data_IF_679551327996
#
_entry.id   IF_679551327996
#
_cell.length_a   1.000
_cell.length_b   1.000
_cell.length_c   1.000
_cell.angle_alpha   90.00
_cell.angle_beta   90.00
_cell.angle_gamma   90.00
#
_symmetry.space_group_name_H-M   'P 1'
#
loop_
_entity.id
_entity.type
_entity.pdbx_description
1 polymer ?
#
# COMPACT_ATOMS: atom_id res chain seq x y z
N UNK A 1 1.00 -59.45 32.32
CA UNK A 1 0.84 -59.10 30.84
C UNK A 1 0.21 -57.81 30.69
N UNK A 2 1.09 -56.63 30.85
CA UNK A 2 0.90 -55.34 29.35
C UNK A 2 -0.29 -54.99 29.01
N UNK A 3 -0.97 -54.03 28.95
CA UNK A 3 -0.37 -52.40 29.02
C UNK A 3 -0.98 -51.33 29.31
N UNK A 4 -0.85 -50.70 30.12
CA UNK A 4 -1.35 -49.28 30.27
C UNK A 4 -2.45 -48.43 29.78
N UNK A 5 -3.28 -47.93 30.44
CA UNK A 5 -3.41 -46.37 31.08
C UNK A 5 -2.74 -45.34 29.91
N UNK A 6 -3.38 -44.05 29.83
CA UNK A 6 -3.09 -42.96 30.50
C UNK A 6 -4.20 -41.78 29.67
N UNK A 7 -4.37 -40.95 30.47
CA UNK A 7 -5.28 -39.93 30.73
C UNK A 7 -5.00 -38.87 29.37
N UNK A 8 -6.62 -38.39 28.54
CA UNK A 8 -6.55 -36.81 28.41
C UNK A 8 -5.61 -35.98 29.02
N UNK A 9 -4.09 -35.57 28.67
CA UNK A 9 -3.55 -34.45 28.85
C UNK A 9 -3.37 -33.38 27.77
N UNK A 10 -4.30 -32.65 28.28
CA UNK A 10 -4.21 -31.01 27.63
C UNK A 10 -2.79 -30.35 27.27
N UNK A 11 -2.33 -31.02 26.21
CA UNK A 11 -1.25 -30.29 26.13
C UNK A 11 -1.11 -29.39 25.47
N UNK A 12 -0.45 -28.60 26.37
CA UNK A 12 -0.27 -27.20 25.89
C UNK A 12 1.22 -27.30 25.32
N UNK A 13 0.94 -26.84 23.71
CA UNK A 13 2.32 -26.81 23.20
C UNK A 13 2.88 -25.56 23.40
N UNK A 14 3.90 -25.81 24.50
CA UNK A 14 4.60 -24.62 24.71
C UNK A 14 5.55 -24.51 23.33
N UNK A 15 5.19 -23.68 22.42
CA UNK A 15 6.19 -23.03 21.60
C UNK A 15 7.29 -22.87 22.51
N UNK A 16 8.62 -23.30 21.95
CA UNK A 16 9.42 -22.95 22.51
C UNK A 16 10.08 -22.04 21.49
N UNK A 17 9.37 -20.62 21.54
CA UNK A 17 9.81 -19.79 20.58
C UNK A 17 11.30 -19.39 20.65
N UNK A 18 11.54 -19.85 19.57
CA UNK A 18 13.50 -19.36 19.26
C UNK A 18 13.44 -18.12 20.14
N UNK A 19 14.24 -17.37 21.27
CA UNK A 19 14.60 -16.60 21.77
C UNK A 19 14.78 -15.57 20.64
N UNK A 20 14.07 -14.77 20.11
CA UNK A 20 14.52 -13.54 18.91
C UNK A 20 15.29 -12.60 19.74
N UNK A 21 16.92 -13.25 20.24
CA UNK A 21 17.59 -12.03 20.88
C UNK A 21 17.57 -11.28 19.71
N UNK A 22 17.24 -9.78 20.09
CA UNK A 22 17.35 -8.55 18.84
C UNK A 22 18.79 -8.56 18.79
N UNK A 23 18.82 -9.12 17.64
CA UNK A 23 20.53 -8.94 16.50
C UNK A 23 20.48 -7.42 16.74
N UNK A 24 21.43 -6.26 17.54
CA UNK A 24 22.11 -5.21 17.14
C UNK A 24 21.79 -5.26 15.99
N UNK A 25 21.49 -3.62 15.24
CA UNK A 25 21.50 -3.88 13.49
C UNK A 25 23.01 -3.52 13.56
N UNK A 26 24.07 -3.70 12.98
CA UNK A 26 25.60 -3.85 12.14
C UNK A 26 25.51 -2.96 11.49
N UNK A 27 26.62 -1.80 12.11
CA UNK A 27 27.02 -0.53 11.19
C UNK A 27 27.96 -0.80 10.10
N UNK A 28 27.82 -0.93 8.95
CA UNK A 28 28.54 -1.51 7.85
C UNK A 28 29.09 -0.65 7.82
N UNK A 29 29.66 0.95 7.99
CA UNK A 29 30.74 2.11 8.25
C UNK A 29 31.41 1.93 9.28
N UNK A 30 30.94 1.39 10.63
CA UNK A 30 31.45 1.51 11.78
C UNK A 30 31.92 0.23 12.27
N UNK A 31 31.19 -1.04 12.09
CA UNK A 31 31.24 -2.31 12.88
C UNK A 31 32.94 -2.44 12.61
N UNK A 32 32.92 -3.76 13.18
CA UNK A 32 34.37 -4.11 13.42
C UNK A 32 34.52 -5.56 12.60
N UNK A 33 35.38 -5.74 12.07
CA UNK A 33 35.32 -7.64 11.54
C UNK A 33 34.96 -8.03 12.13
N UNK A 34 34.93 -8.62 13.54
CA UNK A 34 34.10 -9.82 13.46
C UNK A 34 32.56 -9.53 13.81
N UNK A 35 31.94 -8.17 14.07
CA UNK A 35 30.81 -8.09 13.71
C UNK A 35 30.27 -7.97 12.84
N UNK A 36 30.79 -7.71 11.43
CA UNK A 36 30.87 -7.84 10.38
C UNK A 36 30.37 -9.69 9.63
N UNK A 37 31.17 -10.24 10.11
CA UNK A 37 31.57 -11.62 10.25
C UNK A 37 30.09 -12.40 10.63
N UNK A 38 29.34 -11.68 11.57
CA UNK A 38 28.24 -12.39 12.07
C UNK A 38 26.91 -11.98 11.30
N UNK A 39 26.74 -10.76 10.62
CA UNK A 39 25.96 -10.88 8.99
C UNK A 39 26.18 -12.07 8.05
N UNK A 40 24.62 -12.66 8.12
CA UNK A 40 25.13 -13.75 7.16
C UNK A 40 25.22 -13.76 5.55
N UNK A 41 26.04 -14.65 4.91
CA UNK A 41 27.01 -14.20 3.85
C UNK A 41 28.03 -13.51 4.11
N UNK A 42 28.34 -12.75 5.18
CA UNK A 42 29.28 -12.06 4.99
C UNK A 42 30.27 -12.66 5.98
N UNK A 43 31.54 -13.61 5.08
CA UNK A 43 32.62 -14.19 5.69
C UNK A 43 33.57 -12.77 6.01
N UNK A 44 34.68 -13.59 6.82
CA UNK A 44 35.61 -12.65 7.31
C UNK A 44 36.48 -12.31 6.47
N UNK A 45 36.50 -12.83 4.95
CA UNK A 45 37.08 -12.54 3.95
C UNK A 45 36.53 -11.23 3.15
N UNK A 46 34.91 -11.44 2.99
CA UNK A 46 33.75 -10.42 2.91
C UNK A 46 33.83 -9.45 3.91
N UNK A 47 34.24 -9.42 5.04
CA UNK A 47 33.52 -8.65 5.62
C UNK A 47 35.31 -7.52 5.72
N UNK A 48 36.17 -7.84 5.44
CA UNK A 48 37.43 -7.15 4.95
C UNK A 48 37.47 -6.39 3.85
N UNK A 49 37.09 -7.23 2.98
CA UNK A 49 36.45 -6.08 2.08
C UNK A 49 35.38 -4.80 2.06
N UNK A 50 34.26 -5.30 2.76
CA UNK A 50 33.48 -4.39 3.28
C UNK A 50 34.36 -3.11 4.28
N UNK A 51 34.89 -3.48 5.01
CA UNK A 51 35.82 -2.60 5.37
C UNK A 51 36.90 -1.56 4.51
N UNK A 52 37.33 -2.07 3.72
CA UNK A 52 38.61 -1.68 3.05
C UNK A 52 37.58 -0.42 1.75
N UNK A 53 36.46 -1.13 1.39
CA UNK A 53 35.65 0.18 0.50
C UNK A 53 34.66 0.90 1.49
N UNK A 54 34.58 1.62 2.71
CA UNK A 54 34.48 2.17 3.38
C UNK A 54 34.08 3.76 2.52
N UNK A 55 33.41 4.53 2.89
CA UNK A 55 32.09 4.59 3.40
C UNK A 55 31.05 3.60 1.99
N UNK A 56 29.76 3.33 2.78
CA UNK A 56 28.76 3.56 2.22
C UNK A 56 27.22 4.53 2.32
N UNK A 57 26.41 4.33 1.27
CA UNK A 57 25.85 5.66 1.15
C UNK A 57 24.28 4.47 1.80
N UNK A 58 24.52 3.47 1.26
CA UNK A 58 23.23 2.66 1.11
C UNK A 58 23.17 0.75 1.85
N UNK A 59 22.64 0.95 2.59
CA UNK A 59 23.03 -1.15 2.08
C UNK A 59 23.11 -1.84 0.51
N UNK A 60 22.22 -1.31 -0.30
CA UNK A 60 22.35 -1.80 -1.51
C UNK A 60 24.13 -1.47 -2.15
N UNK A 61 24.37 -0.25 -1.98
CA UNK A 61 26.22 0.16 -2.09
C UNK A 61 26.96 -1.40 -1.88
N UNK A 62 26.35 -2.19 -1.03
CA UNK A 62 27.34 -3.51 -0.48
C UNK A 62 27.21 -4.13 -1.84
N UNK A 63 26.40 -4.03 -3.02
CA UNK A 63 26.42 -5.00 -4.18
C UNK A 63 28.31 -4.27 -4.91
N UNK A 64 28.52 -3.39 -4.52
CA UNK A 64 29.93 -3.09 -5.16
C UNK A 64 31.28 -3.91 -4.57
N UNK A 65 30.78 -4.56 -3.48
CA UNK A 65 32.11 -5.50 -2.47
C UNK A 65 31.78 -6.91 -3.72
N UNK A 66 33.34 -7.22 -3.89
CA UNK A 66 33.16 -8.18 -4.94
C UNK A 66 33.38 -9.53 -3.78
N UNK A 67 32.03 -10.51 -4.15
CA UNK A 67 31.62 -11.29 -3.33
C UNK A 67 30.12 -11.50 -3.16
N UNK A 68 29.43 -10.40 -3.06
CA UNK A 68 27.75 -9.89 -2.34
C UNK A 68 27.18 -9.78 -3.68
N UNK A 69 27.29 -8.39 -4.94
CA UNK A 69 27.04 -8.25 -5.57
C UNK A 69 25.38 -8.35 -5.91
N UNK A 70 25.06 -7.61 -6.38
CA UNK A 70 23.55 -7.36 -6.85
C UNK A 70 22.60 -8.07 -6.68
N UNK A 71 23.03 -9.37 -6.45
CA UNK A 71 22.10 -10.87 -6.21
C UNK A 71 21.79 -10.97 -5.10
N UNK A 72 21.06 -12.69 -4.89
CA UNK A 72 20.81 -12.87 -3.74
C UNK A 72 21.25 -12.77 -2.90
N UNK A 73 22.74 -12.66 -2.35
CA UNK A 73 23.14 -12.62 -1.37
C UNK A 73 22.66 -11.22 -0.79
N UNK A 74 22.49 -10.27 -1.38
CA UNK A 74 22.29 -8.53 -1.13
C UNK A 74 20.97 -8.45 -0.89
N UNK A 75 19.98 -9.09 -1.13
CA UNK A 75 18.55 -9.47 -0.63
C UNK A 75 18.46 -9.71 0.62
N UNK A 76 19.61 -11.33 0.66
CA UNK A 76 19.28 -12.02 1.84
C UNK A 76 19.80 -10.73 3.06
N UNK A 77 20.85 -10.35 2.73
CA UNK A 77 21.38 -9.43 3.81
C UNK A 77 20.36 -8.39 4.26
N UNK A 78 19.84 -7.32 2.91
CA UNK A 78 18.65 -6.77 2.87
C UNK A 78 17.47 -7.04 4.18
N UNK A 79 17.03 -8.39 3.85
CA UNK A 79 16.02 -9.25 4.52
C UNK A 79 16.30 -9.43 5.48
N UNK A 80 17.27 -10.07 5.95
CA UNK A 80 17.82 -10.25 7.59
C UNK A 80 17.54 -8.81 8.60
N UNK A 81 18.24 -7.60 7.93
CA UNK A 81 17.53 -6.56 8.55
C UNK A 81 18.87 -6.06 9.64
N UNK A 82 20.00 -6.92 9.88
CA UNK A 82 21.17 -6.70 10.26
C UNK A 82 21.92 -5.77 9.86
N UNK A 83 22.32 -5.65 8.67
CA UNK A 83 23.54 -4.40 8.34
C UNK A 83 22.71 -2.75 8.25
N UNK A 84 23.16 -1.78 8.62
CA UNK A 84 22.88 -0.61 8.61
C UNK A 84 23.91 0.44 8.37
N UNK A 85 23.72 1.77 7.19
CA UNK A 85 24.73 2.75 7.29
C UNK A 85 25.07 3.59 8.24
N UNK A 86 23.93 4.18 9.09
CA UNK A 86 23.42 4.95 10.05
C UNK A 86 22.84 4.67 11.22
N UNK A 87 22.41 3.88 11.87
CA UNK A 87 22.25 3.00 13.09
C UNK A 87 23.52 3.23 14.01
N UNK A 88 23.53 4.31 15.04
CA UNK A 88 24.44 4.61 16.13
C UNK A 88 24.31 3.40 17.08
N UNK A 89 25.12 2.71 17.00
CA UNK A 89 26.04 2.16 18.40
C UNK A 89 26.17 3.26 19.44
N UNK A 90 25.29 3.75 20.43
CA UNK A 90 25.33 4.36 21.58
C UNK A 90 26.00 3.37 22.72
N UNK A 91 27.60 3.04 22.33
CA UNK A 91 28.81 2.72 23.23
C UNK A 91 28.60 3.56 24.64
N UNK A 92 27.61 3.08 25.24
CA UNK A 92 28.18 3.75 27.07
C UNK A 92 29.62 3.63 27.33
N UNK A 93 30.38 4.39 26.74
CA UNK A 93 31.41 4.48 27.69
C UNK A 93 31.55 4.38 28.80
N UNK A 94 31.93 3.48 29.90
CA UNK A 94 32.48 3.27 31.22
C UNK A 94 33.57 4.77 31.46
N UNK A 95 32.92 5.58 31.32
CA UNK A 95 34.03 6.10 32.89
C UNK A 95 34.31 5.56 34.09
N UNK A 96 35.00 4.71 34.83
CA UNK A 96 35.18 4.81 36.02
C UNK A 96 36.32 6.09 36.45
N UNK A 97 36.09 5.90 37.68
CA UNK A 97 36.30 6.47 39.13
C UNK A 97 35.21 6.70 40.24
N UNK A 98 35.41 5.59 41.15
CA UNK A 98 35.50 5.66 42.40
C UNK A 98 33.86 7.08 43.24
N UNK A 99 33.37 6.36 44.18
CA UNK A 99 33.35 6.80 45.72
C UNK A 99 31.71 5.52 45.93
N UNK A 100 32.36 5.01 47.34
CA UNK A 100 32.04 3.79 48.23
C UNK A 100 30.72 4.46 48.83
N UNK A 101 29.76 3.49 48.81
CA UNK A 101 28.86 3.09 50.29
C UNK A 101 27.62 2.86 49.76
N UNK A 102 27.01 1.79 49.85
CA UNK A 102 25.75 1.37 50.81
C UNK A 102 24.18 2.16 50.59
N UNK A 103 23.49 1.43 49.73
CA UNK A 103 22.51 0.61 50.87
C UNK A 103 22.01 -0.34 49.84
N UNK A 104 21.80 -1.71 50.21
CA UNK A 104 21.18 -2.73 49.63
C UNK A 104 19.91 -2.32 50.44
N UNK A 105 19.04 -2.29 48.93
CA UNK A 105 17.12 -2.08 49.08
C UNK A 105 16.69 -2.64 47.48
N UNK A 106 15.96 -4.02 48.10
CA UNK A 106 14.62 -3.87 47.49
C UNK A 106 14.93 -4.49 45.95
N UNK A 107 15.32 -5.47 45.43
CA UNK A 107 15.39 -5.93 43.92
C UNK A 107 13.83 -6.55 43.22
N UNK A 108 12.89 -5.00 42.73
CA UNK A 108 12.30 -5.50 42.31
C UNK A 108 12.34 -5.65 41.27
N UNK A 109 11.59 -6.76 40.51
CA UNK A 109 12.62 -6.91 38.92
C UNK A 109 12.24 -5.95 38.36
N UNK A 110 13.33 -5.17 37.60
CA UNK A 110 12.37 -4.32 36.43
C UNK A 110 11.77 -4.88 35.48
N UNK A 111 10.26 -3.72 35.66
CA UNK A 111 9.56 -4.62 34.18
C UNK A 111 10.13 -4.10 32.77
N UNK A 112 10.83 -5.39 32.40
CA UNK A 112 11.49 -4.72 31.26
C UNK A 112 10.74 -4.51 30.24
N UNK A 113 11.16 -3.28 29.63
CA UNK A 113 10.75 -2.11 28.70
C UNK A 113 10.80 -2.90 27.55
N UNK A 114 10.62 -3.37 26.51
CA UNK A 114 10.09 -3.57 25.13
C UNK A 114 11.05 -2.88 24.44
N UNK A 115 12.30 -2.91 23.65
CA UNK A 115 12.76 -1.87 22.93
C UNK A 115 11.76 -1.43 21.58
N UNK A 116 11.16 -0.38 22.15
CA UNK A 116 10.68 0.13 21.20
C UNK A 116 11.42 0.78 19.38
N UNK A 117 11.30 -0.86 19.11
CA UNK A 117 11.86 -0.79 17.69
C UNK A 117 11.19 0.73 16.86
N UNK A 118 12.31 1.30 16.52
CA UNK A 118 11.89 2.98 15.89
C UNK A 118 11.20 2.38 14.49
N UNK A 119 10.01 2.61 14.69
CA UNK A 119 8.76 2.45 13.38
C UNK A 119 9.20 3.36 12.19
N UNK A 120 9.57 3.26 11.46
CA UNK A 120 9.73 4.15 9.96
C UNK A 120 8.11 4.86 9.32
N UNK A 121 8.20 5.57 9.71
CA UNK A 121 6.89 6.67 9.75
C UNK A 121 6.95 6.90 8.08
N UNK A 122 6.37 6.75 7.06
CA UNK A 122 5.94 6.92 5.96
C UNK A 122 5.10 8.41 6.16
N UNK A 123 5.60 9.58 5.37
CA UNK A 123 4.48 10.90 5.00
C UNK A 123 2.86 10.66 4.62
N UNK A 124 1.96 10.91 5.19
CA UNK A 124 0.45 10.25 4.73
C UNK A 124 0.11 11.30 4.18
N UNK A 125 0.46 12.71 3.82
CA UNK A 125 -0.12 13.74 3.16
C UNK A 125 0.50 13.64 1.79
N UNK A 126 0.32 12.71 1.21
CA UNK A 126 0.68 12.39 0.01
C UNK A 126 -0.27 12.42 -0.87
N UNK A 127 -0.88 13.13 -2.10
CA UNK A 127 -1.99 12.88 -3.22
C UNK A 127 -1.41 13.01 -4.36
N UNK A 128 -2.62 12.01 -4.63
CA UNK A 128 -3.01 12.05 -6.07
C UNK A 128 -3.63 13.24 -6.79
N UNK A 129 -2.71 14.27 -7.70
CA UNK A 129 -3.04 15.45 -7.48
C UNK A 129 -4.10 15.83 -8.80
N UNK A 130 -3.53 15.08 -10.03
CA UNK A 130 -4.08 15.49 -10.96
C UNK A 130 -3.73 14.52 -11.83
N UNK A 131 -4.70 14.23 -13.14
CA UNK A 131 -4.21 13.10 -14.09
C UNK A 131 -5.08 14.14 -15.34
N UNK A 132 -4.23 13.46 -16.77
CA UNK A 132 -4.68 13.36 -17.89
C UNK A 132 -4.64 12.43 -18.51
N UNK A 133 -6.23 11.79 -18.61
CA UNK A 133 -5.86 10.18 -19.34
C UNK A 133 -6.44 10.48 -20.82
N UNK A 134 -6.68 11.79 -21.37
CA UNK A 134 -7.38 11.76 -23.02
C UNK A 134 -6.86 13.35 -23.41
N UNK A 135 -5.59 12.48 -23.41
CA UNK A 135 -4.62 14.26 -24.28
C UNK A 135 -5.54 14.48 -25.46
N UNK A 136 -5.01 15.70 -25.72
CA UNK A 136 -4.87 16.16 -27.14
C UNK A 136 -3.88 15.43 -27.76
N UNK A 137 -4.03 14.74 -28.89
CA UNK A 137 -2.98 14.31 -29.90
C UNK A 137 -2.49 12.78 -29.09
N UNK A 138 -1.60 12.36 -29.26
CA UNK A 138 -1.27 10.48 -29.06
C UNK A 138 -1.11 10.23 -27.18
N UNK A 139 -1.80 9.70 -26.83
CA UNK A 139 -2.26 8.95 -25.54
C UNK A 139 -0.57 8.68 -24.53
N UNK A 140 -0.06 7.97 -25.59
CA UNK A 140 1.31 7.37 -25.56
C UNK A 140 2.32 8.19 -24.60
N UNK A 141 2.27 9.58 -25.84
CA UNK A 141 3.21 10.23 -25.33
C UNK A 141 2.52 11.92 -24.47
N UNK A 142 1.54 11.35 -24.31
CA UNK A 142 0.69 13.13 -23.34
C UNK A 142 0.27 12.71 -22.26
N UNK A 143 -0.16 11.56 -22.43
CA UNK A 143 -0.87 11.16 -21.33
C UNK A 143 0.04 10.91 -19.73
N UNK A 144 -0.29 11.72 -18.86
CA UNK A 144 0.17 11.77 -17.53
C UNK A 144 -0.55 11.97 -16.22
N UNK A 145 0.55 11.28 -14.97
CA UNK A 145 -0.41 11.72 -13.77
C UNK A 145 0.35 12.40 -13.01
N UNK A 146 -0.14 13.24 -11.82
CA UNK A 146 0.94 13.93 -10.77
C UNK A 146 0.56 13.50 -9.03
N UNK A 147 1.62 13.52 -8.59
CA UNK A 147 1.43 13.56 -7.00
C UNK A 147 1.89 14.97 -6.07
N UNK A 148 0.97 15.40 -5.82
CA UNK A 148 1.34 16.84 -4.62
C UNK A 148 1.83 16.20 -3.07
N UNK A 149 3.12 16.61 -2.82
CA UNK A 149 3.40 16.74 -1.45
C UNK A 149 2.77 17.69 -0.44
N UNK A 150 1.53 17.21 0.65
CA UNK A 150 1.06 18.02 0.92
C UNK A 150 1.67 18.53 2.53
N UNK A 151 2.77 17.78 2.59
CA UNK A 151 4.06 17.89 3.74
C UNK A 151 4.48 19.49 3.69
N UNK A 152 5.17 19.86 4.63
CA UNK A 152 6.10 21.45 4.54
C UNK A 152 7.63 20.39 4.58
N UNK A 153 7.90 19.52 4.61
CA UNK A 153 9.00 19.13 4.61
C UNK A 153 9.28 18.47 2.96
N UNK A 154 10.08 17.93 2.34
CA UNK A 154 11.09 17.01 1.10
C UNK A 154 10.47 15.81 1.52
N UNK A 155 10.15 14.93 0.84
CA UNK A 155 9.38 13.54 0.55
C UNK A 155 10.11 12.77 -0.13
N UNK A 156 11.15 11.87 0.00
CA UNK A 156 11.36 11.00 -0.48
C UNK A 156 10.43 9.87 -1.11
N UNK A 157 10.49 9.38 -2.32
CA UNK A 157 9.51 8.73 -2.92
C UNK A 157 10.19 7.10 -3.32
N UNK A 158 11.73 6.97 -2.87
CA UNK A 158 11.97 5.64 -2.88
C UNK A 158 11.39 4.83 -2.40
N UNK A 159 10.74 3.39 -3.54
CA UNK A 159 10.05 2.56 -3.36
C UNK A 159 8.64 2.95 -2.78
N UNK A 160 8.25 4.22 -3.10
CA UNK A 160 6.83 4.41 -3.36
C UNK A 160 6.39 3.65 -4.01
N UNK A 161 5.07 3.15 -4.71
CA UNK A 161 3.79 3.10 -5.57
C UNK A 161 2.67 3.54 -5.67
N UNK A 162 2.82 4.02 -7.30
CA UNK A 162 1.50 3.85 -7.85
C UNK A 162 1.37 2.89 -8.77
N UNK A 163 0.17 2.61 -8.79
CA UNK A 163 -0.40 1.19 -9.50
C UNK A 163 -2.03 1.45 -10.05
N UNK A 164 -2.12 1.05 -11.42
CA UNK A 164 -3.38 1.05 -12.10
C UNK A 164 -4.22 0.02 -11.49
N UNK A 165 -5.72 0.30 -11.71
CA UNK A 165 -6.68 -0.42 -11.31
C UNK A 165 -7.61 -0.90 -12.26
N UNK A 166 -7.22 -0.90 -13.39
CA UNK A 166 -8.28 -1.47 -14.46
C UNK A 166 -7.35 -1.76 -15.64
N UNK A 167 -7.68 -2.89 -16.45
CA UNK A 167 -7.49 -3.35 -17.50
C UNK A 167 -6.27 -4.27 -17.49
N UNK A 168 -5.28 -3.42 -18.20
CA UNK A 168 -3.41 -4.20 -18.30
C UNK A 168 -2.90 -3.52 -17.20
N UNK A 169 -3.32 -3.70 -15.62
CA UNK A 169 -2.63 -3.11 -14.60
C UNK A 169 -1.27 -3.16 -14.62
N UNK A 170 -0.51 -1.85 -14.49
CA UNK A 170 0.84 -1.93 -13.96
C UNK A 170 1.23 -1.14 -12.80
N UNK A 171 2.15 -1.15 -12.50
CA UNK A 171 2.67 -0.93 -11.13
C UNK A 171 3.95 -0.16 -11.71
N UNK A 172 4.10 1.55 -10.98
CA UNK A 172 5.25 2.10 -10.95
C UNK A 172 5.75 2.24 -9.96
N UNK A 173 7.43 2.19 -9.60
CA UNK A 173 7.97 2.45 -8.48
C UNK A 173 8.93 3.08 -8.52
N UNK A 174 8.54 4.42 -7.17
CA UNK A 174 9.57 5.35 -8.31
C UNK A 174 11.33 4.91 -7.33
N UNK A 175 12.29 5.14 -8.17
CA UNK A 175 13.96 4.97 -7.80
C UNK A 175 14.30 5.45 -6.65
N UNK A 176 15.20 5.08 -6.41
CA UNK A 176 16.10 6.09 -5.08
C UNK A 176 16.31 7.31 -5.95
N UNK A 177 16.55 8.69 -5.07
CA UNK A 177 16.45 9.70 -5.60
C UNK A 177 15.62 10.02 -5.92
N UNK A 178 14.20 9.76 -5.94
CA UNK A 178 13.01 10.53 -6.32
C UNK A 178 12.52 11.40 -5.39
N UNK A 179 12.57 12.84 -5.44
CA UNK A 179 11.96 13.64 -4.09
C UNK A 179 10.76 14.75 -4.50
N UNK A 180 9.97 15.00 -3.61
CA UNK A 180 8.95 15.94 -4.05
C UNK A 180 9.37 17.24 -2.89
N UNK A 181 9.44 18.03 -3.42
CA UNK A 181 9.70 19.35 -2.50
C UNK A 181 8.77 19.51 -1.35
N UNK A 182 8.47 20.01 -0.66
CA UNK A 182 7.66 20.59 0.50
C UNK A 182 6.58 21.37 -0.44
N UNK A 183 5.33 20.85 -0.40
CA UNK A 183 4.30 21.73 -1.15
C UNK A 183 4.21 21.73 -2.43
N UNK A 184 5.38 20.99 -2.97
CA UNK A 184 5.71 20.42 -4.49
C UNK A 184 4.88 19.28 -5.27
N UNK A 185 4.96 19.37 -6.21
CA UNK A 185 4.51 18.58 -7.14
C UNK A 185 5.75 17.67 -7.88
N UNK A 186 5.15 16.23 -8.33
CA UNK A 186 5.74 15.48 -9.39
C UNK A 186 4.19 14.87 -10.45
N UNK A 187 4.93 15.22 -11.73
CA UNK A 187 4.61 14.75 -13.04
C UNK A 187 5.27 13.12 -12.97
N UNK A 188 4.30 12.65 -13.50
CA UNK A 188 5.04 11.14 -14.80
C UNK A 188 4.09 10.71 -15.60
N UNK A 189 4.68 10.69 -16.66
CA UNK A 189 4.54 10.74 -17.90
C UNK A 189 3.87 8.82 -18.19
N UNK A 190 3.63 8.89 -19.10
CA UNK A 190 3.21 7.50 -19.53
C UNK A 190 4.63 6.87 -20.06
N UNK A 191 5.14 7.17 -21.21
CA UNK A 191 6.51 6.88 -21.18
C UNK A 191 7.37 6.69 -19.89
N UNK A 192 7.62 7.40 -19.11
CA UNK A 192 8.17 6.81 -17.40
C UNK A 192 7.25 5.76 -16.91
N UNK A 193 6.52 5.79 -16.78
CA UNK A 193 5.26 5.05 -15.33
C UNK A 193 5.47 3.50 -16.53
N UNK A 194 4.79 3.65 -17.82
CA UNK A 194 4.27 3.02 -18.15
C UNK A 194 2.68 2.34 -18.24
N UNK A 195 2.21 3.02 -17.22
CA UNK A 195 0.40 2.68 -16.64
C UNK A 195 0.22 3.93 -18.34
N UNK A 196 -1.03 3.14 -18.28
CA UNK A 196 -2.03 3.70 -19.77
C UNK A 196 -3.33 3.84 -18.50
N UNK A 197 -4.03 4.99 -18.31
CA UNK A 197 -4.73 5.81 -18.06
C UNK A 197 -6.10 5.76 -18.78
N UNK A 198 -7.23 4.45 -18.82
CA UNK A 198 -7.88 4.34 -19.78
C UNK A 198 -8.77 5.26 -19.79
N UNK A 199 -9.39 5.73 -21.13
CA UNK A 199 -10.12 7.33 -21.34
C UNK A 199 -11.98 6.81 -21.02
N UNK A 200 -11.66 5.19 -21.06
CA UNK A 200 -13.60 5.24 -20.73
C UNK A 200 -14.04 4.79 -18.72
N UNK A 201 -12.70 5.10 -18.39
CA UNK A 201 -12.84 5.01 -16.54
C UNK A 201 -11.91 3.94 -16.25
N UNK A 202 -11.12 4.42 -15.29
CA UNK A 202 -9.98 3.85 -14.63
C UNK A 202 -9.73 4.31 -13.40
N UNK A 203 -8.57 4.07 -11.97
CA UNK A 203 -8.37 4.44 -11.19
C UNK A 203 -6.90 4.62 -10.99
N UNK A 204 -6.13 4.69 -9.76
CA UNK A 204 -5.14 4.91 -9.46
C UNK A 204 -5.22 4.81 -8.42
N UNK A 205 -3.83 3.56 -7.70
CA UNK A 205 -3.51 3.93 -6.07
C UNK A 205 -2.38 4.39 -5.68
N UNK A 206 -2.20 5.51 -4.73
CA UNK A 206 -0.68 5.69 -4.20
C UNK A 206 -0.22 4.88 -3.06
N UNK A 207 0.78 4.22 -3.29
CA UNK A 207 0.97 3.08 -2.07
C UNK A 207 2.48 3.61 -1.67
N UNK A 208 2.53 3.51 -0.14
CA UNK A 208 3.93 3.68 0.48
C UNK A 208 4.87 2.75 0.50
N UNK A 209 6.14 2.73 0.68
CA UNK A 209 6.79 1.33 0.75
C UNK A 209 6.55 0.41 1.56
N UNK A 210 6.12 0.79 2.67
CA UNK A 210 4.90 -0.18 3.31
C UNK A 210 3.79 -1.27 2.72
N UNK A 211 3.62 -1.18 1.96
CA UNK A 211 2.28 -1.38 1.08
C UNK A 211 1.13 -0.43 1.61
N UNK A 212 1.39 0.02 2.55
CA UNK A 212 0.18 0.88 2.61
C UNK A 212 -0.55 1.91 2.05
N UNK A 213 -1.74 2.12 1.66
CA UNK A 213 -2.59 3.04 0.41
C UNK A 213 -2.60 3.95 1.38
N UNK A 214 -1.97 4.88 0.56
CA UNK A 214 -2.24 6.86 1.57
C UNK A 214 -3.21 6.89 0.19
N UNK A 215 -3.30 7.00 -0.89
CA UNK A 215 -4.10 7.62 -1.34
C UNK A 215 -4.93 7.04 -2.93
N UNK A 216 -6.07 7.06 -2.90
CA UNK A 216 -6.64 6.31 -4.26
C UNK A 216 -7.67 7.32 -4.89
N UNK A 217 -7.72 7.19 -6.38
CA UNK A 217 -8.37 7.89 -7.11
C UNK A 217 -9.41 6.73 -7.96
N UNK A 218 -10.69 7.18 -8.68
CA UNK A 218 -11.33 6.56 -9.59
C UNK A 218 -12.16 7.45 -10.52
N UNK A 219 -11.71 7.46 -11.71
CA UNK A 219 -12.29 8.38 -12.56
C UNK A 219 -13.31 8.09 -13.90
N UNK A 220 -14.56 8.38 -14.03
CA UNK A 220 -15.14 8.28 -14.96
C UNK A 220 -14.79 8.11 -16.45
N UNK A 221 -15.45 8.09 -17.67
CA UNK A 221 -15.38 8.77 -18.94
C UNK A 221 -14.70 9.94 -19.00
N UNK A 222 -13.45 9.79 -19.72
CA UNK A 222 -12.51 11.18 -19.80
C UNK A 222 -12.69 11.99 -21.11
N UNK A 223 -13.34 13.70 -20.86
CA UNK A 223 -13.34 14.09 -21.88
C UNK A 223 -12.38 14.65 -22.89
N UNK A 224 -12.13 14.45 -23.74
CA UNK A 224 -10.77 14.90 -24.43
C UNK A 224 -10.19 15.82 -24.18
N UNK A 225 -9.03 16.37 -23.44
CA UNK A 225 -8.22 17.16 -23.68
C UNK A 225 -8.49 18.06 -22.25
N UNK A 226 -9.11 17.71 -21.06
CA UNK A 226 -9.55 17.63 -19.81
C UNK A 226 -8.43 16.63 -18.73
N UNK A 227 -8.07 17.56 -17.80
CA UNK A 227 -7.52 16.83 -16.50
C UNK A 227 -8.69 16.57 -15.51
N UNK A 228 -8.39 15.78 -14.61
CA UNK A 228 -9.12 15.53 -13.68
C UNK A 228 -8.43 15.95 -12.10
N UNK A 229 -8.79 17.31 -12.06
CA UNK A 229 -8.23 17.88 -10.78
C UNK A 229 -9.02 17.46 -9.07
N UNK A 230 -7.63 17.29 -8.46
CA UNK A 230 -8.09 17.45 -7.11
C UNK A 230 -8.44 18.74 -6.08
N UNK A 231 -9.68 18.87 -5.55
CA UNK A 231 -10.30 19.72 -5.08
C UNK A 231 -10.52 19.74 -3.04
N UNK A 232 -10.60 20.79 -2.76
CA UNK A 232 -10.97 20.75 -1.51
C UNK A 232 -12.38 19.92 -1.12
N UNK A 233 -12.97 19.79 -2.12
CA UNK A 233 -14.94 19.37 -2.52
C UNK A 233 -14.86 18.03 -3.11
N UNK A 234 -13.43 17.17 -3.99
CA UNK A 234 -13.12 16.01 -4.41
C UNK A 234 -12.86 16.27 -5.88
N UNK A 235 -13.13 15.85 -6.67
CA UNK A 235 -12.67 15.86 -7.83
C UNK A 235 -13.45 16.49 -9.06
N UNK A 236 -12.71 17.32 -10.10
CA UNK A 236 -13.35 18.15 -10.95
C UNK A 236 -12.48 18.02 -12.28
N UNK A 237 -13.68 17.50 -13.51
CA UNK A 237 -12.76 17.51 -15.05
C UNK A 237 -12.54 19.50 -15.02
N UNK A 238 -11.70 19.86 -15.81
CA UNK A 238 -11.08 21.18 -16.37
C UNK A 238 -10.19 20.87 -17.63
N UNK A 239 -10.47 22.25 -17.95
CA UNK A 239 -9.42 22.35 -19.55
C UNK A 239 -8.11 23.20 -19.32
N UNK A 240 -8.28 23.88 -18.08
CA UNK A 240 -6.69 24.02 -17.53
C UNK A 240 -5.73 23.29 -17.05
N UNK A 241 -5.02 22.81 -18.20
CA UNK A 241 -3.98 21.82 -17.44
C UNK A 241 -2.79 22.41 -16.34
N UNK A 242 -2.50 21.91 -15.14
CA UNK A 242 -2.03 22.62 -14.30
C UNK A 242 -0.46 21.90 -13.75
N UNK A 243 -0.03 20.99 -14.95
CA UNK A 243 1.56 19.96 -14.25
C UNK A 243 2.08 20.52 -13.73
N UNK A 244 2.90 20.27 -12.66
CA UNK A 244 3.95 21.23 -11.72
C UNK A 244 3.36 22.21 -10.85
N UNK A 245 1.65 22.12 -10.88
CA UNK A 245 1.35 23.52 -10.23
C UNK A 245 0.24 23.30 -9.24
N UNK A 246 -0.18 24.20 -8.51
CA UNK A 246 -1.96 24.18 -8.24
C UNK A 246 -2.82 24.27 -8.90
N UNK A 247 -3.63 23.02 -8.76
CA UNK A 247 -4.58 22.98 -9.72
C UNK A 247 -5.56 23.99 -9.83
N UNK A 248 -5.87 24.78 -10.72
CA UNK A 248 -6.83 25.95 -11.50
C UNK A 248 -8.03 25.35 -11.98
N UNK A 249 -9.05 25.64 -11.75
CA UNK A 249 -10.38 25.10 -12.42
C UNK A 249 -10.76 25.99 -13.19
N UNK A 250 -11.24 26.06 -14.56
CA UNK A 250 -11.99 26.84 -14.79
C UNK A 250 -13.58 27.26 -14.40
N UNK A 251 -13.82 28.58 -14.73
CA UNK A 251 -15.40 28.31 -14.39
C UNK A 251 -16.55 28.26 -14.58
N UNK A 252 -16.25 27.51 -16.00
CA UNK A 252 -17.53 26.75 -17.31
C UNK A 252 -17.09 25.04 -16.37
N UNK A 253 -15.92 24.41 -16.18
CA UNK A 253 -15.85 23.42 -15.89
C UNK A 253 -16.65 23.35 -14.55
N UNK A 254 -16.23 24.50 -13.60
CA UNK A 254 -17.34 24.07 -12.38
C UNK A 254 -18.46 24.68 -12.26
N UNK A 255 -18.93 24.92 -13.04
CA UNK A 255 -20.48 25.77 -13.18
C UNK A 255 -21.14 24.27 -13.94
N UNK A 256 -20.87 23.62 -14.57
CA UNK A 256 -21.22 23.05 -16.11
C UNK A 256 -21.33 21.60 -14.26
N UNK A 257 -19.92 20.83 -13.76
CA UNK A 257 -20.26 19.85 -12.76
C UNK A 257 -21.50 20.31 -11.28
N UNK A 258 -21.25 21.47 -11.09
CA UNK A 258 -22.50 21.46 -10.10
C UNK A 258 -23.50 21.73 -10.70
N UNK A 259 -23.89 21.69 -12.22
CA UNK A 259 -25.56 21.58 -12.36
C UNK A 259 -26.01 19.90 -12.65
N UNK A 260 -24.78 19.73 -13.11
CA UNK A 260 -24.98 17.44 -13.13
C UNK A 260 -25.03 17.00 -11.57
N UNK A 261 -24.52 17.48 -10.80
CA UNK A 261 -24.62 17.13 -9.38
C UNK A 261 -25.93 17.83 -8.87
N UNK A 262 -26.12 18.94 -9.03
CA UNK A 262 -27.57 19.35 -8.58
C UNK A 262 -28.77 18.87 -9.20
N UNK A 263 -29.02 18.35 -10.43
CA UNK A 263 -29.74 17.34 -11.15
C UNK A 263 -29.64 16.52 -10.93
N UNK A 264 -28.34 15.69 -10.27
CA UNK A 264 -28.76 13.94 -9.94
C UNK A 264 -29.37 13.77 -8.51
N UNK A 265 -29.03 14.94 -7.37
CA UNK A 265 -29.66 15.50 -6.47
C UNK A 265 -31.04 15.85 -6.04
N UNK A 266 -31.43 16.62 -7.41
CA UNK A 266 -32.89 16.88 -7.66
C UNK A 266 -33.95 15.32 -8.03
N UNK A 267 -33.31 14.82 -8.57
CA UNK A 267 -34.17 13.42 -9.42
C UNK A 267 -34.06 12.70 -8.06
N UNK A 268 -33.63 12.29 -7.00
CA UNK A 268 -33.75 11.50 -5.71
C UNK A 268 -34.99 12.16 -4.76
N UNK A 269 -35.01 13.39 -4.95
CA UNK A 269 -36.44 14.25 -3.69
C UNK A 269 -37.49 14.30 -4.73
N UNK A 270 -37.57 14.25 -6.04
CA UNK A 270 -39.18 14.42 -6.40
C UNK A 270 -40.00 13.31 -6.39
N UNK A 271 -39.23 11.93 -6.03
CA UNK A 271 -40.32 10.75 -5.71
C UNK A 271 -41.47 10.85 -4.53
N UNK A 272 -41.74 11.90 -4.05
CA UNK A 272 -42.92 11.70 -3.22
C UNK A 272 -43.39 13.46 -2.69
N UNK A 273 -44.22 13.62 -3.70
CA UNK A 273 -45.59 14.69 -3.41
C UNK A 273 -46.22 14.99 -5.19
N UNK A 274 -47.08 14.01 -5.33
CA UNK A 274 -48.83 14.31 -5.90
C UNK A 274 -49.60 13.44 -5.20
N UNK A 275 -50.27 14.23 -4.64
CA UNK A 275 -52.14 14.09 -4.40
C UNK A 275 -52.05 16.00 -4.01
N UNK A 276 -53.74 16.16 -4.38
CA UNK A 276 -54.80 15.40 -4.99
C UNK A 276 -55.62 16.41 -6.37
N UNK A 277 -56.50 15.75 -6.10
CA UNK A 277 -58.21 16.09 -6.99
C UNK A 277 -57.48 15.93 -8.71
N UNK A 278 -58.75 15.71 -9.28
CA UNK A 278 -60.30 15.17 -9.32
C UNK A 278 -60.97 13.93 -9.92
N UNK A 279 -61.43 13.10 -9.04
CA UNK A 279 -62.93 12.98 -9.65
C UNK A 279 -63.56 12.27 -10.73
N UNK A 280 -63.59 10.77 -11.28
CA UNK A 280 -65.08 10.37 -11.31
C UNK A 280 -64.69 8.62 -11.30
N UNK A 281 -65.70 8.40 -10.99
CA UNK A 281 -66.89 6.84 -10.52
C UNK A 281 -66.48 5.78 -11.18
N UNK A 282 -66.16 4.86 -10.47
CA UNK A 282 -66.74 3.07 -10.38
C UNK A 282 -66.54 1.89 -11.47
N UNK A 283 -66.80 0.79 -10.84
CA UNK A 283 -66.49 -0.07 -10.23
C UNK A 283 -65.90 -1.48 -10.19
N UNK A 284 -64.77 -2.07 -8.92
CA UNK A 284 -64.33 -3.27 -8.27
C UNK A 284 -64.29 -4.35 -9.27
N UNK A 285 -62.74 -4.65 -9.10
CA UNK A 285 -62.72 -5.88 -8.80
C UNK A 285 -61.31 -6.20 -7.90
N UNK A 286 -61.47 -7.19 -7.02
CA UNK A 286 -60.40 -7.28 -6.09
C UNK A 286 -59.29 -8.30 -7.14
N UNK A 287 -58.42 -7.82 -6.79
CA UNK A 287 -57.00 -9.33 -6.55
C UNK A 287 -55.63 -8.68 -6.18
N UNK A 288 -55.01 -9.42 -4.96
CA UNK A 288 -54.61 -9.55 -3.89
C UNK A 288 -53.00 -9.48 -4.30
N UNK A 289 -52.15 -8.87 -3.79
CA UNK A 289 -50.71 -8.89 -3.98
C UNK A 289 -49.63 -9.36 -4.94
N UNK A 290 -49.26 -8.66 -5.39
CA UNK A 290 -47.44 -9.03 -6.32
C UNK A 290 -46.84 -7.32 -5.87
N UNK A 291 -45.72 -7.53 -4.98
CA UNK A 291 -44.84 -6.87 -5.22
C UNK A 291 -43.76 -7.06 -6.31
N UNK A 292 -43.77 -6.74 -7.11
CA UNK A 292 -42.64 -6.86 -8.30
C UNK A 292 -41.16 -6.34 -7.93
N UNK A 293 -40.14 -6.05 -8.04
CA UNK A 293 -38.95 -5.30 -7.82
C UNK A 293 -38.23 -5.02 -9.20
N UNK A 294 -38.36 -3.60 -9.08
CA UNK A 294 -37.53 -3.06 -10.47
C UNK A 294 -36.82 -3.43 -11.32
N UNK A 295 -36.86 -3.45 -12.54
CA UNK A 295 -36.09 -4.31 -13.10
C UNK A 295 -34.42 -2.73 -13.47
N UNK A 296 -33.85 -3.01 -12.77
CA UNK A 296 -32.70 -2.66 -12.53
C UNK A 296 -31.68 -3.48 -13.41
N UNK A 297 -31.52 -3.33 -14.57
CA UNK A 297 -30.71 -4.75 -15.49
C UNK A 297 -29.53 -4.32 -14.87
N UNK A 298 -28.51 -3.81 -14.23
CA UNK A 298 -27.20 -3.40 -14.17
C UNK A 298 -27.37 -4.16 -12.05
N UNK A 299 -28.25 -4.13 -11.45
CA UNK A 299 -28.62 -5.01 -10.01
C UNK A 299 -28.23 -6.05 -10.30
N UNK A 300 -28.86 -6.96 -11.58
CA UNK A 300 -28.96 -8.17 -11.63
C UNK A 300 -27.33 -9.07 -12.05
N UNK A 301 -27.04 -8.27 -13.02
CA UNK A 301 -25.58 -8.11 -13.31
C UNK A 301 -25.04 -8.78 -12.24
N UNK A 302 -24.74 -7.72 -11.25
CA UNK A 302 -23.59 -7.57 -10.21
C UNK A 302 -23.69 -8.66 -9.59
N UNK A 303 -24.85 -9.11 -8.90
CA UNK A 303 -25.43 -10.31 -8.32
C UNK A 303 -25.19 -11.79 -8.72
N UNK A 304 -25.41 -11.53 -10.36
CA UNK A 304 -24.67 -12.64 -10.68
C UNK A 304 -23.36 -13.20 -10.95
N UNK A 305 -22.72 -12.37 -11.14
CA UNK A 305 -21.00 -11.93 -11.19
C UNK A 305 -20.47 -12.27 -9.62
N UNK A 306 -21.10 -12.24 -8.78
CA UNK A 306 -21.27 -12.32 -7.22
C UNK A 306 -21.29 -14.06 -7.37
N UNK A 307 -22.14 -14.45 -7.81
CA UNK A 307 -22.47 -15.84 -7.54
C UNK A 307 -21.24 -16.85 -8.30
N UNK A 308 -21.39 -16.43 -9.27
CA UNK A 308 -19.95 -17.06 -10.26
C UNK A 308 -18.62 -17.23 -9.16
N UNK A 309 -18.66 -16.13 -8.59
CA UNK A 309 -16.93 -15.60 -7.57
C UNK A 309 -16.97 -17.01 -6.33
N UNK A 310 -18.13 -17.04 -6.29
CA UNK A 310 -18.35 -18.01 -4.70
C UNK A 310 -18.63 -19.50 -5.38
N UNK A 311 -18.89 -19.68 -6.31
CA UNK A 311 -19.05 -20.70 -7.12
C UNK A 311 -17.32 -21.76 -7.35
N UNK A 312 -16.88 -20.31 -7.82
CA UNK A 312 -15.46 -21.03 -8.26
C UNK A 312 -14.06 -21.09 -7.01
N UNK A 313 -14.64 -20.45 -5.79
CA UNK A 313 -13.80 -20.70 -4.70
C UNK A 313 -14.32 -21.83 -4.32
N UNK A 314 -15.17 -22.42 -4.23
CA UNK A 314 -15.80 -23.67 -3.20
C UNK A 314 -15.24 -24.60 -4.24
N UNK A 315 -15.24 -24.94 -5.87
CA UNK A 315 -14.61 -25.59 -6.65
C UNK A 315 -13.09 -25.75 -6.28
N UNK A 316 -12.70 -24.88 -6.02
CA UNK A 316 -11.30 -24.97 -6.12
C UNK A 316 -10.46 -25.26 -4.65
N UNK A 317 -11.57 -25.24 -3.72
CA UNK A 317 -11.45 -25.29 -2.23
C UNK A 317 -11.64 -27.14 -2.26
N UNK A 318 -12.83 -27.34 -3.01
CA UNK A 318 -12.67 -29.14 -3.25
C UNK A 318 -11.79 -30.14 -3.87
N UNK A 319 -11.04 -29.23 -5.22
CA UNK A 319 -9.99 -29.41 -5.95
C UNK A 319 -8.43 -30.03 -5.28
N UNK A 320 -8.50 -28.78 -4.23
CA UNK A 320 -7.19 -29.00 -2.55
C UNK A 320 -7.73 -29.83 -2.04
N UNK A 321 -9.02 -30.41 -1.47
CA UNK A 321 -8.77 -31.19 -0.27
C UNK A 321 -8.94 -32.35 -0.78
N UNK A 322 -9.88 -32.98 -2.42
CA UNK A 322 -9.38 -34.21 -3.14
C UNK A 322 -7.92 -34.47 -3.50
N UNK A 323 -7.15 -33.54 -3.79
CA UNK A 323 -5.63 -33.56 -3.98
C UNK A 323 -5.10 -34.10 -2.75
N UNK A 324 -5.37 -34.01 -1.49
CA UNK A 324 -5.03 -34.30 -0.60
C UNK A 324 -5.28 -35.58 0.31
N UNK A 325 -6.49 -36.34 -0.11
CA UNK A 325 -6.95 -37.58 0.51
C UNK A 325 -6.14 -38.60 -1.01
N UNK A 326 -5.49 -38.92 -0.93
CA UNK A 326 -4.90 -39.87 -2.07
C UNK A 326 -6.18 -41.20 -1.56
N UNK A 327 -6.05 -41.33 -3.14
CA UNK A 327 -6.95 -42.58 -3.44
C UNK A 327 -6.13 -43.96 -3.07
N UNK A 328 -7.02 -44.41 -1.72
CA UNK A 328 -6.90 -46.15 -1.21
C UNK A 328 -7.85 -46.49 -2.09
N UNK A 329 -7.30 -47.15 -3.32
CA UNK A 329 -8.27 -47.96 -3.26
C UNK A 329 -7.75 -49.57 -2.49
N UNK A 330 -8.98 -49.74 -2.58
CA UNK A 330 -8.82 -50.92 -1.14
C UNK A 330 -9.62 -52.19 -2.65
N UNK A 331 -8.78 -53.45 -2.08
CA UNK A 331 -8.78 -54.47 -3.45
C UNK A 331 -10.56 -54.95 -3.10
#
# INVERSE_FOLDING_TARGET
MKKRFFYNALIFVLFLTPSFALAEQININSATLSQLDEIAHIGTKTAQKIIDSRPYSSIQDLSRVKGIGDGKYLQDIINQGWACVNCTTEISQTQNTDIVNQNLTSITSPATVAPTVPQITYPSDMYINEILPAPEGADEQNEWLEIYNGNDFEVDLAGWQIKDQIGAIKTYAWPANSFIKARGFLTVSRAQSKIVLQNNGDGLTLINPQGIIIDQIAYPTAPANQSYNRTSSGWIWSRTLTPGQPNEIDKVSAAVQQKIAQKKSATTSAATAISSNSLATLPLTAQVNQFSPSNNKLSRIFTFLLAIAVAATSAIVVMFLRKRDGYKTIP
#
